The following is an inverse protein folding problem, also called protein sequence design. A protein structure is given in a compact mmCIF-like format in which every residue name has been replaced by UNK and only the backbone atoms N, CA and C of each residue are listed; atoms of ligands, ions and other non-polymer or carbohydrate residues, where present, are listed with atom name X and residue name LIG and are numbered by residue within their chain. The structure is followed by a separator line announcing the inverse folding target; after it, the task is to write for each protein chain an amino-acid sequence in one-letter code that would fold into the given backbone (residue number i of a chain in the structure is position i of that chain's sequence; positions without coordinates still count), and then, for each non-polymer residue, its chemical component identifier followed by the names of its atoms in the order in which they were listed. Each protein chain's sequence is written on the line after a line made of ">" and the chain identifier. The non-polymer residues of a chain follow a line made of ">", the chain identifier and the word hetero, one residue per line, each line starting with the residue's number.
data_IF_603798917038
#
_entry.id   IF_603798917038
#
_cell.length_a   1.000
_cell.length_b   1.000
_cell.length_c   1.000
_cell.angle_alpha   90.00
_cell.angle_beta   90.00
_cell.angle_gamma   90.00
#
_symmetry.space_group_name_H-M   'P 1'
#
loop_
_entity.id
_entity.type
_entity.pdbx_description
1 polymer ?
#
# COMPACT_ATOMS: atom_id res chain seq x y z
N UNK A 1 -1.72 -13.93 13.67
CA UNK A 1 -1.73 -13.91 11.84
C UNK A 1 -1.30 -12.91 11.64
N UNK A 2 -2.26 -11.68 11.53
CA UNK A 2 -2.28 -10.11 11.07
C UNK A 2 -0.97 -9.50 11.17
N UNK A 3 -1.08 -10.03 12.75
CA UNK A 3 0.08 -9.40 13.76
C UNK A 3 1.35 -9.64 13.58
N UNK A 4 1.96 -10.55 13.39
CA UNK A 4 2.88 -10.95 13.30
C UNK A 4 3.68 -9.86 11.59
N UNK A 5 2.41 -9.55 11.08
CA UNK A 5 3.28 -8.99 9.28
C UNK A 5 3.03 -7.87 9.83
N UNK A 6 2.69 -7.57 10.47
CA UNK A 6 2.31 -5.84 10.77
C UNK A 6 3.37 -5.44 11.57
N UNK A 7 4.03 -6.29 12.46
CA UNK A 7 5.39 -6.23 13.23
C UNK A 7 6.03 -5.79 12.15
N UNK A 8 6.79 -6.83 11.11
CA UNK A 8 7.84 -7.01 10.39
C UNK A 8 7.69 -5.70 9.24
N UNK A 9 6.60 -5.62 8.99
CA UNK A 9 6.40 -4.20 8.02
C UNK A 9 6.92 -2.39 8.41
N UNK A 10 6.25 -2.69 9.98
CA UNK A 10 6.78 -1.34 10.66
C UNK A 10 7.98 -0.80 10.05
N UNK A 11 9.07 -1.74 10.12
CA UNK A 11 10.26 -1.38 10.18
C UNK A 11 10.73 -1.21 8.54
N UNK A 12 9.82 -1.31 7.67
CA UNK A 12 10.31 -0.91 6.08
C UNK A 12 9.96 0.72 5.93
N UNK A 13 9.11 1.45 6.64
CA UNK A 13 8.94 2.69 6.53
C UNK A 13 9.78 3.50 7.74
N UNK A 14 10.40 4.73 6.40
CA UNK A 14 11.26 5.52 7.52
C UNK A 14 10.14 6.51 8.69
N UNK A 15 9.14 6.71 8.67
CA UNK A 15 8.47 7.45 9.18
C UNK A 15 6.94 6.56 9.25
N UNK A 16 6.16 7.24 10.28
CA UNK A 16 4.78 6.55 10.74
C UNK A 16 3.79 6.40 9.73
N UNK A 17 3.78 5.16 9.98
CA UNK A 17 2.29 4.45 8.47
C UNK A 17 0.96 4.93 9.34
N UNK A 18 0.32 5.16 8.23
CA UNK A 18 -1.08 6.34 8.30
C UNK A 18 -2.24 5.34 7.63
N UNK A 19 -1.78 4.00 6.70
CA UNK A 19 -2.67 3.34 6.37
C UNK A 19 -2.16 2.17 6.10
N UNK A 20 -3.02 1.18 6.57
CA UNK A 20 -2.99 -0.39 5.70
C UNK A 20 -4.30 -0.90 5.59
N UNK A 21 -3.63 -1.64 4.50
CA UNK A 21 -5.08 -2.64 3.76
C UNK A 21 -4.93 -3.68 3.37
N UNK A 22 -5.70 -4.74 3.39
CA UNK A 22 -5.91 -6.31 3.07
C UNK A 22 -6.44 -6.29 1.77
N UNK A 23 -5.89 -6.65 0.59
CA UNK A 23 -6.08 -7.28 -0.58
C UNK A 23 -7.48 -8.25 -0.08
N UNK A 24 -8.97 -8.37 -0.58
CA UNK A 24 -10.07 -8.92 -0.39
C UNK A 24 -9.64 -10.56 -0.36
N UNK A 25 -9.09 -11.08 -1.09
CA UNK A 25 -8.37 -12.29 -0.84
C UNK A 25 -7.27 -12.56 -0.14
N UNK A 26 -7.21 -11.78 0.64
CA UNK A 26 -5.84 -12.05 1.98
C UNK A 26 -4.30 -12.18 0.78
N UNK A 27 -4.87 -12.55 -0.21
CA UNK A 27 -2.77 -12.63 -0.76
C UNK A 27 -1.75 -11.41 -0.77
N UNK A 28 -2.59 -10.36 -0.53
CA UNK A 28 -1.46 -8.98 0.02
C UNK A 28 -2.25 -8.07 0.84
N UNK A 29 -1.24 -7.52 0.99
CA UNK A 29 -1.17 -5.94 1.92
C UNK A 29 -0.45 -4.97 1.40
N UNK A 30 -0.76 -3.28 1.58
CA UNK A 30 -0.65 -2.55 1.37
C UNK A 30 -0.50 -1.70 2.86
N UNK A 31 0.72 -0.72 2.58
CA UNK A 31 0.98 0.31 3.89
C UNK A 31 1.33 1.44 3.36
N UNK A 32 0.77 2.43 3.44
CA UNK A 32 1.28 3.87 3.08
C UNK A 32 1.65 4.84 4.76
N UNK A 33 2.68 5.46 4.18
CA UNK A 33 2.99 6.66 5.55
C UNK A 33 3.61 8.12 4.68
N UNK A 34 3.81 8.56 5.72
CA UNK A 34 4.35 9.97 6.19
C UNK A 34 5.71 10.51 5.17
N UNK A 35 6.80 9.05 5.04
CA UNK A 35 6.91 9.27 3.92
C UNK A 35 7.07 8.80 2.51
N UNK A 36 5.87 9.11 2.06
CA UNK A 36 5.44 8.92 1.05
C UNK A 36 5.35 7.72 -0.03
N UNK A 37 5.66 6.38 0.98
CA UNK A 37 5.91 5.31 0.23
C UNK A 37 4.87 4.37 0.37
N UNK A 38 4.25 3.81 -0.38
CA UNK A 38 3.25 2.72 -0.34
C UNK A 38 3.99 1.23 -1.08
N UNK A 39 3.87 0.29 0.16
CA UNK A 39 4.88 -1.06 -0.02
C UNK A 39 3.31 -2.10 0.10
N UNK A 40 3.67 -3.10 -1.17
CA UNK A 40 2.89 -3.95 -1.13
C UNK A 40 3.38 -5.34 -0.71
N UNK A 41 2.69 -5.84 0.00
CA UNK A 41 3.73 -7.37 0.81
C UNK A 41 2.82 -8.56 0.25
N UNK A 42 4.00 -9.28 0.43
CA UNK A 42 2.31 -10.94 0.11
C UNK A 42 1.71 -10.82 1.59
N UNK A 43 0.96 -11.41 1.57
CA UNK A 43 -0.23 -11.53 2.54
C UNK A 43 -0.05 -12.92 3.20
N UNK A 44 1.13 -13.98 3.41
CA UNK A 44 1.36 -15.33 3.93
C UNK A 44 1.83 -15.16 4.85
N UNK A 45 2.91 -14.21 5.43
CA UNK A 45 2.71 -13.58 6.39
C UNK A 45 4.61 -13.68 6.50
N UNK A 46 4.80 -14.13 5.31
CA UNK A 46 6.96 -14.04 5.13
C UNK A 46 7.31 -12.57 5.19
N UNK A 47 6.23 -11.77 5.47
CA UNK A 47 6.84 -9.68 5.34
C UNK A 47 7.40 -9.60 3.70
N UNK A 48 7.52 -10.59 2.87
CA UNK A 48 7.84 -10.37 1.34
C UNK A 48 7.29 -9.22 1.00
N UNK A 49 8.63 -8.36 0.54
CA UNK A 49 8.01 -6.96 -0.06
C UNK A 49 7.53 -7.42 -1.63
N UNK A 50 6.10 -6.93 -2.56
CA UNK A 50 6.05 -7.39 -4.09
C UNK A 50 6.35 -6.03 -4.37
N UNK A 51 6.20 -5.20 -3.88
CA UNK A 51 6.29 -3.86 -4.95
C UNK A 51 6.66 -2.48 -3.90
N UNK A 52 6.73 -1.47 -4.95
CA UNK A 52 7.57 -0.25 -3.50
C UNK A 52 7.12 0.82 -4.65
N UNK A 53 6.21 1.83 -4.16
CA UNK A 53 6.16 2.83 -4.96
C UNK A 53 6.17 4.24 -3.80
N UNK A 54 6.74 5.45 -4.82
CA UNK A 54 7.31 6.66 -3.59
C UNK A 54 6.00 8.00 -4.41
N UNK A 55 5.84 8.13 -3.54
CA UNK A 55 4.88 9.31 -4.21
C UNK A 55 5.14 10.37 -3.13
N UNK A 56 4.91 11.73 -4.00
CA UNK A 56 5.44 13.14 -3.05
C UNK A 56 5.03 14.00 -2.11
N UNK A 57 4.18 12.92 -1.53
CA UNK A 57 3.34 13.50 -0.22
C UNK A 57 2.86 12.64 0.51
N UNK A 58 2.92 12.56 2.03
CA UNK A 58 2.09 11.34 3.03
C UNK A 58 1.31 10.61 1.77
N UNK A 59 0.82 9.60 2.69
CA UNK A 59 -0.32 8.63 1.99
C UNK A 59 -1.00 8.95 3.50
N UNK A 60 -2.19 8.61 3.36
CA UNK A 60 -2.87 8.66 4.29
C UNK A 60 -4.13 7.56 4.37
N UNK A 61 -4.51 7.06 3.00
CA UNK A 61 -6.01 6.32 2.63
C UNK A 61 -5.01 5.15 1.70
N UNK A 62 -5.53 4.13 1.85
CA UNK A 62 -5.40 2.87 1.20
C UNK A 62 -6.85 2.28 0.77
N UNK A 63 -7.13 2.03 -0.41
CA UNK A 63 -8.16 0.63 -0.50
C UNK A 63 -7.89 -0.10 -2.17
N UNK A 64 -8.17 -1.47 -1.92
CA UNK A 64 -8.30 -2.20 -2.75
C UNK A 64 -9.23 -2.52 -3.56
N UNK A 65 -9.23 -2.74 -5.02
CA UNK A 65 -10.25 -2.52 -5.65
C UNK A 65 -10.30 -4.02 -5.74
N UNK A 66 -11.30 -5.39 -5.73
CA UNK A 66 -11.09 -6.05 -5.56
C UNK A 66 -11.70 -7.39 -6.93
N UNK A 67 -12.17 -6.13 -7.92
CA UNK A 67 -12.89 -7.11 -8.74
C UNK A 67 -12.25 -7.49 -9.88
N UNK A 68 -11.31 -6.93 -10.19
CA UNK A 68 -10.25 -7.47 -11.48
C UNK A 68 -8.57 -7.78 -10.91
N UNK A 69 -8.67 -8.43 -10.25
CA UNK A 69 -7.10 -8.50 -9.66
C UNK A 69 -6.85 -7.44 -8.61
N UNK A 70 -5.40 -6.68 -8.82
CA UNK A 70 -5.20 -6.73 -7.66
C UNK A 70 -4.56 -4.93 -7.84
N UNK A 71 -5.22 -4.19 -7.82
CA UNK A 71 -5.14 -2.63 -7.91
C UNK A 71 -5.61 -1.86 -6.42
N UNK A 72 -4.68 -1.20 -6.18
CA UNK A 72 -4.53 -0.21 -5.16
C UNK A 72 -4.91 1.15 -5.39
N UNK A 73 -5.61 1.78 -4.93
CA UNK A 73 -5.75 3.15 -4.78
C UNK A 73 -5.65 3.88 -3.93
N UNK A 74 -4.51 4.96 -3.77
CA UNK A 74 -3.72 5.63 -2.68
C UNK A 74 -4.23 6.83 -2.57
N UNK A 75 -4.42 7.43 -1.66
CA UNK A 75 -4.62 8.85 -1.43
C UNK A 75 -3.86 9.60 -0.75
N UNK A 76 -3.00 10.59 -0.92
CA UNK A 76 -2.18 11.38 -0.54
C UNK A 76 -2.74 12.79 0.18
N UNK A 77 -1.84 13.42 1.09
CA UNK A 77 -2.07 14.77 1.36
C UNK A 77 -2.11 16.19 0.28
N UNK A 78 -1.98 15.98 -0.72
CA UNK A 78 -1.86 16.89 -2.01
C UNK A 78 -3.34 16.76 -2.58
N UNK A 79 -4.30 15.98 -2.09
CA UNK A 79 -5.20 15.40 -2.91
C UNK A 79 -5.14 14.49 -4.04
N UNK A 80 -3.88 14.37 -4.54
CA UNK A 80 -3.85 13.41 -6.00
C UNK A 80 -4.21 11.49 -5.22
N UNK A 81 -5.31 10.88 -5.93
CA UNK A 81 -5.14 9.64 -5.80
C UNK A 81 -4.22 8.56 -7.09
N UNK A 82 -3.43 7.64 -6.20
CA UNK A 82 -2.56 6.66 -7.16
C UNK A 82 -3.35 5.63 -7.47
N UNK A 83 -3.37 5.28 -8.73
CA UNK A 83 -3.91 3.77 -9.02
C UNK A 83 -2.58 2.81 -9.19
N UNK A 84 -2.53 1.43 -8.32
CA UNK A 84 -1.43 1.01 -8.59
C UNK A 84 -1.60 -0.36 -9.10
N UNK A 85 -1.40 -0.82 -9.79
CA UNK A 85 -1.47 -2.29 -10.00
C UNK A 85 -0.54 -3.52 -9.90
N UNK A 86 -0.71 -4.56 -9.41
CA UNK A 86 0.46 -5.40 -8.92
C UNK A 86 1.54 -5.97 -9.75
N UNK A 87 0.89 -5.41 -11.34
CA UNK A 87 1.73 -5.20 -12.41
C UNK A 87 2.84 -4.32 -12.87
N UNK A 88 2.96 -3.34 -11.45
CA UNK A 88 4.18 -2.58 -11.41
C UNK A 88 3.27 -1.70 -12.05
N UNK A 89 1.86 -1.09 -12.56
CA UNK A 89 1.52 -0.46 -13.06
C UNK A 89 1.52 0.81 -12.23
N UNK A 90 1.26 2.54 -12.73
CA UNK A 90 1.26 3.31 -11.69
C UNK A 90 0.63 4.62 -12.57
N UNK A 91 -0.99 5.11 -12.10
CA UNK A 91 -1.35 6.43 -12.74
C UNK A 91 -1.78 7.05 -11.18
N UNK A 92 -1.62 8.75 -11.90
CA UNK A 92 -1.79 9.26 -10.71
C UNK A 92 -3.01 9.95 -11.83
N UNK A 93 -4.33 10.01 -10.54
CA UNK A 93 -5.38 11.03 -10.71
C UNK A 93 -5.89 12.24 -9.59
N UNK A 94 -6.37 13.08 -9.70
CA UNK A 94 -6.39 14.66 -9.31
C UNK A 94 -7.86 14.43 -9.22
N UNK A 95 -8.31 14.46 -7.90
CA UNK A 95 -9.75 14.52 -7.88
C UNK A 95 -10.15 16.20 -7.52
#
# INVERSE_FOLDING_TARGET
>A
MGQYVLRKTIHRHSDSINALAFSPDGSHFASGADDGLIIIFQGNGSGKEVWRFQVKAPVVTLLWRSRFGHTVLAGDTSGDVHTIGLDGSDKVSVI
#
